data_IF_249997281590
#
_entry.id   IF_249997281590
#
_cell.length_a   1.000
_cell.length_b   1.000
_cell.length_c   1.000
_cell.angle_alpha   90.00
_cell.angle_beta   90.00
_cell.angle_gamma   90.00
#
_symmetry.space_group_name_H-M   'P 1'
#
loop_
_entity.id
_entity.type
_entity.pdbx_description
1 polymer ?
#
# COMPACT_ATOMS: atom_id res chain seq x y z
N UNK A 1 2.64 2.35 -22.48
CA UNK A 1 4.06 2.35 -21.73
C UNK A 1 3.15 2.25 -20.09
N UNK A 2 4.14 1.81 -19.35
CA UNK A 2 3.51 1.43 -18.10
C UNK A 2 4.09 2.37 -17.58
N UNK A 3 3.49 2.96 -16.26
CA UNK A 3 3.62 4.34 -15.09
C UNK A 3 3.51 3.24 -13.92
N UNK A 4 4.54 3.11 -13.03
CA UNK A 4 5.23 2.82 -11.49
C UNK A 4 4.80 3.84 -11.21
N UNK A 5 3.75 3.85 -9.94
CA UNK A 5 4.08 4.68 -8.52
C UNK A 5 4.56 4.23 -7.52
N UNK A 6 5.27 5.05 -6.64
CA UNK A 6 5.47 4.30 -5.24
C UNK A 6 4.86 4.36 -4.63
N UNK A 7 4.77 3.83 -3.07
CA UNK A 7 3.45 4.24 -2.11
C UNK A 7 4.46 5.40 -1.39
N UNK A 8 3.83 5.98 -0.90
CA UNK A 8 4.46 7.11 0.47
C UNK A 8 4.63 6.19 1.45
N UNK A 9 5.34 6.41 1.99
CA UNK A 9 5.59 5.93 3.42
C UNK A 9 5.17 7.33 4.55
N UNK A 10 4.32 6.61 5.34
CA UNK A 10 3.37 7.61 6.41
C UNK A 10 4.85 8.14 7.72
N UNK A 11 4.55 8.86 7.89
CA UNK A 11 5.42 9.30 9.39
C UNK A 11 5.22 8.06 10.19
N UNK A 12 3.97 7.57 10.80
CA UNK A 12 3.84 6.55 11.61
C UNK A 12 4.43 5.05 11.42
N UNK A 13 4.85 5.09 10.04
CA UNK A 13 5.18 4.01 9.98
C UNK A 13 7.04 3.94 10.63
N UNK A 14 7.71 5.05 10.05
CA UNK A 14 8.83 5.49 10.34
C UNK A 14 9.03 5.69 11.95
N UNK A 15 8.23 5.96 12.92
CA UNK A 15 7.84 5.65 14.42
C UNK A 15 7.99 4.16 15.05
N UNK A 16 7.07 3.71 14.12
CA UNK A 16 6.58 2.14 14.03
C UNK A 16 8.61 1.25 14.04
N UNK A 17 9.00 1.68 12.52
CA UNK A 17 10.48 1.29 12.40
C UNK A 17 11.28 1.37 13.72
N UNK A 18 11.41 2.83 14.39
CA UNK A 18 12.23 3.08 15.19
C UNK A 18 11.85 2.51 16.56
N UNK A 19 10.29 2.52 16.82
CA UNK A 19 10.21 1.59 17.80
C UNK A 19 10.30 -0.17 17.74
N UNK A 20 10.37 -0.70 16.76
CA UNK A 20 10.20 -2.14 16.47
C UNK A 20 12.04 -2.32 17.03
N UNK A 21 12.86 -1.56 15.95
CA UNK A 21 14.67 -1.46 16.13
C UNK A 21 14.26 -1.16 17.78
N UNK A 22 14.41 -0.58 18.70
CA UNK A 22 14.81 -0.03 19.74
C UNK A 22 14.07 -1.29 20.64
N UNK A 23 13.06 -1.91 20.43
CA UNK A 23 12.44 -3.21 21.20
C UNK A 23 13.41 -4.37 20.59
N UNK A 24 14.02 -4.59 19.79
CA UNK A 24 14.72 -5.83 19.19
C UNK A 24 16.57 -5.55 19.89
N UNK A 25 16.88 -4.24 19.85
CA UNK A 25 18.10 -3.89 20.91
C UNK A 25 17.24 -4.25 22.29
N UNK A 26 16.51 -4.23 22.84
CA UNK A 26 16.32 -4.40 24.38
C UNK A 26 16.16 -5.85 24.65
N UNK A 27 15.62 -6.10 23.86
CA UNK A 27 15.49 -7.85 23.92
C UNK A 27 16.93 -8.73 23.72
N UNK A 28 17.43 -8.37 23.06
CA UNK A 28 18.78 -8.65 22.45
C UNK A 28 19.56 -8.45 24.33
N UNK A 29 19.73 -7.14 24.35
CA UNK A 29 20.20 -7.12 25.46
C UNK A 29 20.02 -7.81 26.80
N UNK A 30 18.75 -8.21 26.93
CA UNK A 30 18.19 -9.47 28.38
C UNK A 30 18.28 -10.74 27.51
N UNK A 31 18.93 -10.81 26.34
CA UNK A 31 19.40 -12.33 25.88
C UNK A 31 18.35 -12.96 25.95
N UNK A 32 16.62 -12.25 25.68
CA UNK A 32 15.75 -13.10 25.24
C UNK A 32 15.66 -13.83 23.63
N UNK A 33 16.13 -14.58 23.53
CA UNK A 33 16.78 -15.31 22.39
C UNK A 33 15.03 -15.60 21.36
N UNK A 34 14.46 -16.02 22.42
CA UNK A 34 13.22 -16.49 21.23
C UNK A 34 12.68 -14.91 20.87
N UNK A 35 12.02 -13.57 21.61
CA UNK A 35 11.00 -13.09 21.15
C UNK A 35 12.34 -12.02 20.69
N UNK A 36 13.68 -12.10 20.72
CA UNK A 36 14.39 -11.20 19.34
C UNK A 36 14.37 -11.68 18.51
N UNK A 37 14.41 -13.34 18.13
CA UNK A 37 14.32 -13.98 16.94
C UNK A 37 12.66 -13.44 16.37
N UNK A 38 12.01 -13.68 16.88
CA UNK A 38 10.57 -13.29 16.64
C UNK A 38 10.04 -11.73 16.31
N UNK A 39 11.00 -11.08 17.09
CA UNK A 39 11.05 -9.43 16.40
C UNK A 39 11.55 -9.17 14.81
N UNK A 40 12.79 -10.11 15.33
CA UNK A 40 13.64 -9.57 13.82
C UNK A 40 13.03 -10.26 12.39
N UNK A 41 12.49 -11.55 12.53
CA UNK A 41 11.45 -11.88 11.62
C UNK A 41 10.29 -10.62 11.07
N UNK A 42 9.82 -10.06 11.99
CA UNK A 42 8.74 -9.20 12.21
C UNK A 42 9.19 -7.85 10.92
N UNK A 43 10.45 -7.54 11.72
CA UNK A 43 11.28 -6.32 11.17
C UNK A 43 11.99 -6.69 10.14
N UNK A 44 11.88 -7.93 8.97
CA UNK A 44 12.13 -7.97 8.20
C UNK A 44 10.73 -7.70 7.36
N UNK A 45 9.63 -8.52 7.79
CA UNK A 45 8.23 -8.42 6.89
C UNK A 45 8.06 -6.82 6.73
N UNK A 46 8.19 -6.43 7.88
CA UNK A 46 8.14 -4.77 7.70
C UNK A 46 9.10 -3.93 6.37
N UNK A 47 10.19 -3.98 6.61
CA UNK A 47 11.44 -3.46 5.51
C UNK A 47 10.74 -3.83 4.32
N UNK A 48 10.46 -5.21 3.85
CA UNK A 48 10.23 -5.48 2.52
C UNK A 48 8.85 -5.31 2.08
N UNK A 49 7.78 -5.11 3.26
CA UNK A 49 6.54 -4.54 3.01
C UNK A 49 6.66 -2.88 2.16
N UNK A 50 7.87 -2.04 3.18
CA UNK A 50 7.95 -0.67 2.79
C UNK A 50 8.38 -1.16 1.32
N UNK A 51 9.57 -1.63 0.93
CA UNK A 51 10.55 -0.99 -0.20
C UNK A 51 9.70 -1.66 -1.77
N UNK A 52 9.04 -2.65 -1.40
CA UNK A 52 8.16 -3.37 -2.30
C UNK A 52 6.90 -2.82 -2.36
N UNK A 53 6.16 -1.96 -1.72
CA UNK A 53 4.91 -1.69 -1.84
C UNK A 53 4.52 -0.27 -3.08
N UNK A 54 4.68 -1.06 -4.65
CA UNK A 54 3.97 -0.53 -6.01
C UNK A 54 2.93 -0.01 -6.30
N UNK A 55 2.92 0.84 -7.13
CA UNK A 55 1.21 0.53 -7.85
C UNK A 55 1.70 0.69 -9.10
N UNK A 56 1.62 -0.40 -10.36
CA UNK A 56 1.93 -0.45 -11.44
C UNK A 56 0.54 -0.24 -12.14
N UNK A 57 0.85 1.08 -13.17
CA UNK A 57 -0.84 1.21 -13.80
C UNK A 57 -0.31 -0.09 -15.55
N UNK A 58 -0.75 -0.83 -16.02
CA UNK A 58 -0.20 -1.43 -17.03
C UNK A 58 -1.22 -0.75 -18.56
N UNK A 59 -0.80 -1.38 -19.81
CA UNK A 59 -0.95 -0.31 -20.58
C UNK A 59 -2.07 -1.08 -21.48
N UNK A 60 -2.61 -2.25 -20.97
CA UNK A 60 -3.56 -2.48 -20.92
C UNK A 60 -4.67 -2.52 -20.25
N UNK A 61 -4.75 -1.85 -19.81
CA UNK A 61 -5.76 -1.02 -18.63
C UNK A 61 -6.09 -1.86 -17.21
N UNK A 62 -5.43 -2.30 -17.27
CA UNK A 62 -5.04 -2.90 -15.40
C UNK A 62 -4.25 -1.99 -14.71
N UNK A 63 -4.43 -2.11 -13.24
CA UNK A 63 -3.96 -1.72 -12.11
C UNK A 63 -3.51 -2.69 -11.32
N UNK A 64 -2.16 -3.15 -11.44
CA UNK A 64 -1.86 -3.99 -10.61
C UNK A 64 -1.58 -3.21 -9.02
N UNK A 65 -1.60 -3.84 -8.26
CA UNK A 65 -1.13 -3.34 -6.86
C UNK A 65 -0.35 -4.95 -6.42
N UNK A 66 1.50 -4.09 -5.80
CA UNK A 66 2.28 -5.16 -5.74
C UNK A 66 2.72 -4.58 -4.42
N UNK A 67 2.61 -5.65 -3.35
CA UNK A 67 2.13 -5.01 -2.04
C UNK A 67 3.43 -5.86 -1.51
N UNK A 68 4.99 -5.57 -1.42
CA UNK A 68 5.76 -7.15 -0.51
C UNK A 68 5.76 -7.68 -1.72
N UNK A 69 7.01 -8.84 -1.47
CA UNK A 69 6.65 -10.12 -2.09
C UNK A 69 5.65 -11.22 -1.82
N UNK A 70 5.74 -11.05 -0.36
CA UNK A 70 4.88 -11.89 0.70
C UNK A 70 3.45 -11.37 0.30
N UNK A 71 3.12 -10.94 -0.15
CA UNK A 71 1.63 -10.24 -0.35
C UNK A 71 0.78 -10.95 -1.73
N UNK A 72 -0.32 -11.23 -2.51
CA UNK A 72 -0.22 -11.83 -3.60
C UNK A 72 -0.83 -10.14 -4.38
N UNK A 73 0.30 -10.20 -5.71
CA UNK A 73 -0.54 -9.41 -6.40
C UNK A 73 -1.81 -9.20 -7.01
N UNK A 74 -2.51 -7.88 -6.75
CA UNK A 74 -3.65 -8.01 -6.64
C UNK A 74 -3.92 -6.69 -8.44
N UNK A 75 -4.40 -7.51 -9.03
CA UNK A 75 -4.69 -7.25 -10.60
C UNK A 75 -6.24 -6.58 -10.37
N UNK A 76 -6.88 -5.25 -10.61
CA UNK A 76 -7.54 -4.53 -10.81
C UNK A 76 -7.70 -4.18 -12.56
N UNK A 77 -8.95 -4.17 -13.14
CA UNK A 77 -9.01 -3.75 -14.72
C UNK A 77 -9.42 -2.55 -14.37
N UNK A 78 -9.04 -1.91 -14.99
CA UNK A 78 -9.30 -0.24 -14.93
C UNK A 78 -10.81 0.46 -15.49
N UNK A 79 -11.27 -0.89 -16.11
CA UNK A 79 -12.93 -0.38 -16.43
C UNK A 79 -13.82 -0.37 -15.34
N UNK A 80 -13.56 -1.50 -14.35
CA UNK A 80 -14.13 -2.13 -13.00
C UNK A 80 -14.42 -0.96 -11.93
N UNK A 81 -13.10 0.17 -11.87
CA UNK A 81 -13.13 0.95 -11.54
C UNK A 81 -14.37 2.19 -11.65
N UNK A 82 -14.92 2.37 -10.49
CA UNK A 82 -16.28 2.98 -10.40
C UNK A 82 -16.08 4.66 -9.73
N UNK A 83 -15.27 4.86 -8.61
CA UNK A 83 -14.89 5.67 -7.66
C UNK A 83 -13.77 5.77 -7.13
N UNK A 84 -13.59 6.95 -7.12
CA UNK A 84 -12.29 7.18 -6.02
C UNK A 84 -12.57 7.86 -5.36
N UNK A 85 -12.59 7.87 -4.02
CA UNK A 85 -12.77 8.86 -2.71
C UNK A 85 -11.08 8.78 -2.24
N UNK A 86 -11.08 10.64 -1.90
CA UNK A 86 -10.12 11.10 -0.78
C UNK A 86 -10.40 10.47 0.79
N UNK A 87 -9.85 9.52 1.71
CA UNK A 87 -10.19 8.51 2.55
C UNK A 87 -8.98 9.36 3.62
N UNK A 88 -8.93 9.81 4.75
CA UNK A 88 -7.43 10.25 5.76
C UNK A 88 -8.54 9.22 6.81
N UNK A 89 -7.62 8.19 6.61
CA UNK A 89 -8.20 6.97 7.41
C UNK A 89 -6.82 6.47 8.29
N UNK A 90 -6.75 6.59 9.45
CA UNK A 90 -5.63 5.87 10.15
C UNK A 90 -5.69 4.57 10.75
N UNK A 91 -6.36 3.59 10.04
CA UNK A 91 -6.41 2.31 10.53
C UNK A 91 -4.93 1.64 9.58
N UNK A 92 -4.75 0.48 10.71
CA UNK A 92 -3.58 -0.50 10.28
C UNK A 92 -3.61 -0.93 8.40
N UNK A 93 -2.85 -0.08 7.89
CA UNK A 93 -2.68 -0.69 6.05
C UNK A 93 -1.05 -0.77 6.06
N UNK A 94 -0.83 -1.69 4.85
CA UNK A 94 0.63 -1.85 4.32
C UNK A 94 1.31 -0.43 4.39
N UNK A 95 0.89 0.44 4.05
CA UNK A 95 1.30 2.11 4.44
C UNK A 95 1.67 2.76 5.25
N UNK A 96 0.82 2.59 6.32
CA UNK A 96 0.58 3.40 7.36
C UNK A 96 0.37 4.91 7.05
N UNK A 97 0.05 5.48 5.95
CA UNK A 97 -0.23 6.86 5.09
C UNK A 97 -1.68 7.44 6.03
N UNK A 98 -1.75 8.34 6.03
CA UNK A 98 -3.14 9.02 6.77
C UNK A 98 -3.84 9.52 5.81
N UNK A 99 -3.15 10.22 4.43
CA UNK A 99 -4.20 10.01 3.14
C UNK A 99 -3.74 8.90 2.66
N UNK A 100 -4.61 8.78 1.92
CA UNK A 100 -5.47 7.32 1.31
C UNK A 100 -6.64 7.94 0.36
N UNK A 101 -6.49 6.80 -0.88
CA UNK A 101 -7.27 6.68 -1.66
C UNK A 101 -7.82 5.25 -2.21
N UNK A 102 -9.80 5.34 -1.49
CA UNK A 102 -10.37 4.57 -1.69
C UNK A 102 -11.01 4.63 -3.14
N UNK A 103 -10.14 3.11 -3.77
CA UNK A 103 -10.39 3.21 -5.29
C UNK A 103 -11.63 1.67 -4.88
N UNK A 104 -13.17 2.31 -5.76
CA UNK A 104 -13.70 1.23 -5.58
C UNK A 104 -14.14 0.75 -6.91
N UNK A 105 -14.16 -0.66 -6.93
CA UNK A 105 -14.40 -1.27 -8.34
C UNK A 105 -15.60 -2.43 -7.97
N UNK A 106 -16.33 -3.21 -9.20
CA UNK A 106 -17.27 -3.98 -9.14
C UNK A 106 -16.25 -5.28 -9.64
N UNK A 107 -16.79 -6.29 -8.47
CA UNK A 107 -16.28 -7.64 -8.58
C UNK A 107 -17.53 -8.36 -9.14
N UNK A 108 -17.28 -9.79 -9.67
CA UNK A 108 -18.27 -10.63 -10.39
C UNK A 108 -19.44 -10.91 -8.88
N UNK A 109 -18.72 -10.95 -7.48
CA UNK A 109 -19.57 -11.18 -6.21
C UNK A 109 -19.76 -9.92 -5.29
N UNK A 110 -19.88 -8.71 -6.26
CA UNK A 110 -20.27 -7.71 -5.73
C UNK A 110 -19.23 -6.25 -5.91
N UNK A 111 -19.62 -4.88 -5.02
CA UNK A 111 -18.48 -3.95 -5.25
C UNK A 111 -17.57 -3.88 -4.03
N UNK A 112 -16.55 -3.93 -4.46
CA UNK A 112 -14.90 -4.44 -3.61
C UNK A 112 -14.42 -3.01 -3.39
N UNK A 113 -13.70 -2.48 -2.34
CA UNK A 113 -12.48 -1.56 -2.60
C UNK A 113 -11.51 -1.73 -1.84
N UNK A 114 -10.31 -0.79 -2.24
CA UNK A 114 -9.05 -1.14 -2.26
C UNK A 114 -8.78 -0.08 -1.72
N UNK A 115 -7.39 0.14 -1.05
CA UNK A 115 -6.90 1.69 -0.42
C UNK A 115 -5.66 1.56 -0.80
N UNK A 116 -5.41 2.40 -1.53
CA UNK A 116 -4.14 2.84 -1.89
C UNK A 116 -3.29 4.37 -1.00
N UNK A 117 -1.79 4.38 -1.40
CA UNK A 117 -1.76 5.58 -0.98
C UNK A 117 -0.56 5.75 -1.85
N UNK A 118 -0.38 6.32 -3.27
CA UNK A 118 0.93 6.46 -3.71
C UNK A 118 1.32 8.06 -3.83
N UNK A 119 2.95 7.88 -3.89
CA UNK A 119 3.27 9.32 -3.11
C UNK A 119 2.85 10.65 -4.08
N UNK A 120 2.32 10.30 -5.19
CA UNK A 120 1.27 11.60 -5.92
C UNK A 120 0.39 11.53 -6.56
N UNK A 121 -0.49 11.52 -5.39
CA UNK A 121 -1.93 11.30 -5.54
C UNK A 121 -2.87 11.97 -6.57
N UNK A 122 -2.28 13.18 -7.02
CA UNK A 122 -3.02 13.82 -7.90
C UNK A 122 -2.79 13.38 -9.79
N UNK A 123 -1.23 13.05 -9.33
CA UNK A 123 -0.87 12.66 -11.02
C UNK A 123 -1.52 10.84 -11.26
N UNK A 124 -1.20 10.22 -9.90
CA UNK A 124 -1.86 8.65 -10.00
C UNK A 124 -3.17 9.12 -10.38
N UNK A 125 -4.41 9.50 -9.78
CA UNK A 125 -5.61 10.25 -10.24
C UNK A 125 -5.87 10.20 -11.78
N UNK A 126 -5.03 11.41 -12.21
CA UNK A 126 -4.79 11.75 -13.67
C UNK A 126 -4.44 10.69 -14.57
N UNK A 127 -3.55 9.86 -14.53
CA UNK A 127 -2.92 8.78 -15.15
C UNK A 127 -4.14 7.84 -15.08
N UNK A 128 -5.58 7.33 -14.13
CA UNK A 128 -6.36 6.88 -14.41
C UNK A 128 -7.37 7.43 -15.12
N UNK A 129 -8.09 8.85 -14.71
CA UNK A 129 -8.98 9.78 -15.21
C UNK A 129 -8.43 9.52 -16.94
N UNK A 130 -7.27 9.55 -17.46
CA UNK A 130 -6.78 9.80 -19.26
C UNK A 130 -7.08 8.06 -19.39
N UNK A 131 -7.00 7.19 -18.26
CA UNK A 131 -7.30 5.83 -19.06
C UNK A 131 -8.79 5.39 -18.89
N UNK A 132 -9.98 5.65 -18.17
CA UNK A 132 -11.02 5.76 -18.01
C UNK A 132 -11.72 7.25 -17.63
N UNK A 133 -12.35 7.60 -18.08
CA UNK A 133 -12.93 9.35 -18.36
C UNK A 133 -13.89 8.85 -17.40
N UNK A 134 -14.71 7.75 -17.11
CA UNK A 134 -16.15 6.99 -16.19
C UNK A 134 -15.64 7.18 -14.79
N UNK A 135 -14.75 7.13 -14.58
CA UNK A 135 -13.95 7.55 -13.33
C UNK A 135 -14.79 8.67 -12.52
N UNK A 136 -15.35 8.43 -11.39
CA UNK A 136 -15.87 9.73 -10.51
C UNK A 136 -15.00 9.87 -9.54
N UNK A 137 -14.39 10.67 -9.52
CA UNK A 137 -13.30 11.31 -8.03
C UNK A 137 -14.26 11.88 -7.06
N UNK A 138 -13.91 11.72 -5.50
CA UNK A 138 -14.60 12.81 -4.68
C UNK A 138 -14.10 12.92 -3.60
#
# INVERSE_FOLDING_TARGET
MNRTFHSRVGAGYWLLMAATAFLLFDFFWFHELLLTLLLAIVMIFEIEMLIHTQYVVTAEGNLQIETGRFVRKATIPLEKIMLIQHVKSWGIAPALSPVRLKISYQTEKGKASVLVSPKGEDDFIRCLMKRNQAIRVE
#
